data_IF_114612486648
#
_entry.id   IF_114612486648
#
_cell.length_a   1.000
_cell.length_b   1.000
_cell.length_c   1.000
_cell.angle_alpha   90.00
_cell.angle_beta   90.00
_cell.angle_gamma   90.00
#
_symmetry.space_group_name_H-M   'P 1'
#
loop_
_entity.id
_entity.type
_entity.pdbx_description
1 polymer ?
#
# COMPACT_ATOMS: atom_id res chain seq x y z
N UNK A 1 48.84 -13.76 -64.33
CA UNK A 1 47.76 -14.40 -63.41
C UNK A 1 47.80 -14.49 -62.07
N UNK A 2 48.56 -14.25 -61.63
CA UNK A 2 48.85 -14.59 -60.15
C UNK A 2 49.00 -13.26 -58.92
N UNK A 3 49.35 -11.89 -59.86
CA UNK A 3 49.27 -10.97 -59.18
C UNK A 3 48.18 -9.92 -58.96
N UNK A 4 47.33 -10.07 -60.07
CA UNK A 4 45.73 -9.41 -59.94
C UNK A 4 44.80 -10.11 -58.61
N UNK A 5 44.82 -11.71 -58.65
CA UNK A 5 44.16 -11.95 -57.60
C UNK A 5 44.73 -11.56 -56.15
N UNK A 6 46.03 -11.58 -55.83
CA UNK A 6 46.69 -11.21 -54.49
C UNK A 6 45.73 -9.39 -54.96
N UNK A 7 46.04 -8.63 -55.47
CA UNK A 7 45.62 -7.31 -55.53
C UNK A 7 43.89 -7.75 -55.00
N UNK A 8 42.96 -8.51 -55.76
CA UNK A 8 41.74 -8.29 -55.44
C UNK A 8 41.38 -9.03 -53.90
N UNK A 9 42.14 -10.02 -53.54
CA UNK A 9 42.17 -10.22 -51.75
C UNK A 9 42.85 -9.35 -51.18
N UNK A 10 43.72 -8.56 -50.98
CA UNK A 10 43.86 -7.12 -50.07
C UNK A 10 42.67 -6.22 -50.51
N UNK A 11 42.39 -5.90 -51.65
CA UNK A 11 40.96 -4.82 -51.32
C UNK A 11 40.04 -5.35 -50.70
N UNK A 12 39.69 -6.87 -51.06
CA UNK A 12 38.54 -7.72 -50.21
C UNK A 12 38.75 -7.60 -48.54
N UNK A 13 40.06 -7.87 -48.67
CA UNK A 13 40.33 -7.49 -46.57
C UNK A 13 40.41 -6.39 -46.23
N UNK A 14 41.13 -5.40 -46.78
CA UNK A 14 40.91 -4.01 -46.65
C UNK A 14 39.28 -3.15 -46.85
N UNK A 15 38.25 -3.58 -47.33
CA UNK A 15 37.01 -3.28 -47.27
C UNK A 15 36.30 -3.98 -46.29
N UNK A 16 36.58 -5.52 -46.23
CA UNK A 16 36.38 -5.84 -44.60
C UNK A 16 36.29 -5.26 -43.40
N UNK A 17 37.69 -4.29 -43.17
CA UNK A 17 38.34 -3.87 -41.87
C UNK A 17 37.77 -2.46 -42.34
N UNK A 18 37.83 -2.21 -42.97
CA UNK A 18 36.72 -0.20 -42.95
C UNK A 18 35.36 -1.10 -42.87
N UNK A 19 34.53 -1.85 -43.08
CA UNK A 19 33.36 -1.80 -42.68
C UNK A 19 33.49 -2.31 -41.28
N UNK A 20 33.98 -2.99 -40.64
CA UNK A 20 34.29 -3.19 -39.53
C UNK A 20 34.31 -2.12 -38.59
N UNK A 21 35.41 -0.89 -38.97
CA UNK A 21 35.67 -0.38 -38.45
C UNK A 21 34.42 0.97 -38.52
N UNK A 22 33.15 1.28 -39.20
CA UNK A 22 32.70 1.82 -39.77
C UNK A 22 31.40 1.60 -38.48
N UNK A 23 31.04 -0.05 -38.36
CA UNK A 23 30.55 -1.06 -37.68
C UNK A 23 30.23 -0.83 -35.99
N UNK A 24 31.94 -0.53 -36.08
CA UNK A 24 32.26 -0.39 -34.21
C UNK A 24 31.28 1.20 -34.24
N UNK A 25 32.00 2.06 -34.75
CA UNK A 25 31.92 3.71 -34.55
C UNK A 25 30.39 4.02 -35.05
N UNK A 26 29.56 3.48 -35.57
CA UNK A 26 28.14 3.26 -35.76
C UNK A 26 27.62 2.95 -34.15
N UNK A 27 27.88 1.60 -34.01
CA UNK A 27 27.46 1.27 -32.59
C UNK A 27 27.73 1.83 -31.53
N UNK A 28 28.98 2.44 -31.35
CA UNK A 28 29.62 3.31 -30.74
C UNK A 28 28.77 4.24 -30.22
N UNK A 29 28.13 5.17 -31.33
CA UNK A 29 27.55 6.24 -31.10
C UNK A 29 26.04 6.05 -31.33
N UNK A 30 25.33 4.65 -30.95
CA UNK A 30 24.20 4.59 -30.83
C UNK A 30 24.12 4.37 -29.36
N UNK A 31 25.25 3.38 -28.87
CA UNK A 31 25.29 3.23 -27.22
C UNK A 31 24.98 4.80 -26.55
N UNK A 32 26.28 5.47 -27.08
CA UNK A 32 26.36 6.78 -26.24
C UNK A 32 24.94 7.87 -26.55
N UNK A 33 24.10 7.38 -27.36
CA UNK A 33 23.10 8.03 -27.75
C UNK A 33 22.36 7.52 -27.28
N UNK A 34 22.06 6.13 -26.38
CA UNK A 34 21.22 5.97 -26.01
C UNK A 34 21.36 6.20 -24.40
N UNK A 35 22.79 5.75 -23.90
CA UNK A 35 22.93 6.45 -22.49
C UNK A 35 22.54 8.11 -22.55
N UNK A 36 23.30 8.41 -23.58
CA UNK A 36 22.73 10.33 -22.88
C UNK A 36 21.19 10.51 -23.29
N UNK A 37 20.18 9.78 -23.73
CA UNK A 37 18.87 9.84 -23.30
C UNK A 37 18.25 9.33 -22.35
N UNK A 38 18.92 7.61 -21.62
CA UNK A 38 18.36 7.78 -20.47
C UNK A 38 18.88 8.25 -19.08
N UNK A 39 19.96 9.05 -19.52
CA UNK A 39 20.41 10.29 -18.40
C UNK A 39 19.96 11.35 -18.80
N UNK A 40 19.17 11.63 -19.43
CA UNK A 40 18.18 13.23 -19.74
C UNK A 40 16.82 12.33 -19.40
N UNK A 41 16.76 11.53 -19.33
CA UNK A 41 15.01 11.00 -18.75
C UNK A 41 15.15 10.69 -17.61
N UNK A 42 16.26 10.48 -16.47
CA UNK A 42 16.82 10.31 -15.44
C UNK A 42 16.73 11.41 -14.99
N UNK A 43 17.33 12.76 -15.65
CA UNK A 43 17.61 13.85 -14.93
C UNK A 43 16.73 14.14 -14.68
N UNK A 44 15.52 14.49 -16.10
CA UNK A 44 14.48 14.66 -16.17
C UNK A 44 13.03 14.11 -15.42
N UNK A 45 13.32 13.12 -15.17
CA UNK A 45 12.56 12.47 -13.99
C UNK A 45 12.35 12.91 -12.92
N UNK A 46 13.86 12.78 -11.94
CA UNK A 46 14.25 13.14 -10.95
C UNK A 46 14.15 14.71 -10.54
N UNK A 47 14.21 15.42 -12.18
CA UNK A 47 13.30 16.91 -11.38
C UNK A 47 12.36 16.80 -11.78
N UNK A 48 11.63 16.33 -12.46
CA UNK A 48 10.06 16.57 -12.17
C UNK A 48 8.80 15.85 -10.62
N UNK A 49 10.01 14.73 -10.38
CA UNK A 49 9.64 14.36 -9.16
C UNK A 49 9.78 15.35 -7.82
N UNK A 50 10.97 15.72 -7.82
CA UNK A 50 11.69 17.14 -6.93
C UNK A 50 10.77 17.89 -6.91
N UNK A 51 10.22 18.55 -8.51
CA UNK A 51 9.05 19.33 -8.88
C UNK A 51 7.16 19.56 -8.52
N UNK A 52 7.12 17.89 -8.29
CA UNK A 52 5.95 17.49 -8.03
C UNK A 52 5.46 17.28 -7.02
N UNK A 53 6.83 17.29 -5.95
CA UNK A 53 7.04 16.96 -4.19
C UNK A 53 6.69 18.24 -3.55
N UNK A 54 6.58 19.77 -4.56
CA UNK A 54 6.98 21.15 -3.70
C UNK A 54 5.33 20.94 -3.75
N UNK A 55 4.51 20.32 -3.21
CA UNK A 55 3.58 20.23 -2.40
C UNK A 55 3.86 20.37 -1.07
N UNK A 56 3.54 21.24 -0.88
CA UNK A 56 3.15 21.56 0.97
C UNK A 56 2.39 20.75 1.82
N UNK A 57 3.86 19.77 2.40
CA UNK A 57 3.18 18.62 2.90
C UNK A 57 2.08 19.16 4.30
N UNK A 58 1.10 18.32 4.44
CA UNK A 58 0.00 18.70 5.46
C UNK A 58 0.35 18.41 6.57
N UNK A 59 0.32 19.21 7.56
CA UNK A 59 0.29 19.10 8.77
C UNK A 59 0.40 17.63 9.61
N UNK A 60 1.48 16.77 9.97
CA UNK A 60 0.93 15.54 10.67
C UNK A 60 0.43 15.86 11.51
N UNK A 61 -0.90 15.22 11.90
CA UNK A 61 -1.50 15.32 12.83
C UNK A 61 -1.94 13.82 13.44
N UNK A 62 -1.29 13.58 14.57
CA UNK A 62 -1.77 11.90 14.88
C UNK A 62 -3.36 11.64 15.33
N UNK A 63 -3.97 11.10 14.76
CA UNK A 63 -4.95 10.70 15.22
C UNK A 63 -5.10 10.14 16.71
N UNK A 64 -6.13 10.37 17.58
CA UNK A 64 -6.07 10.13 18.59
C UNK A 64 -6.44 8.82 19.02
N UNK A 65 -5.73 7.56 19.97
CA UNK A 65 -6.08 6.48 19.84
C UNK A 65 -5.66 5.90 18.99
N UNK A 66 -4.68 6.22 17.95
CA UNK A 66 -3.79 5.45 16.78
C UNK A 66 -2.34 5.44 17.57
N UNK A 67 -1.82 4.43 17.12
CA UNK A 67 -0.23 4.30 18.03
C UNK A 67 0.78 5.10 17.01
N UNK A 68 1.58 5.21 18.04
CA UNK A 68 2.85 5.75 17.10
C UNK A 68 3.67 5.56 15.79
N UNK A 69 3.48 4.42 15.93
CA UNK A 69 3.70 3.30 14.62
C UNK A 69 2.64 3.45 13.68
N UNK A 70 1.95 4.31 13.64
CA UNK A 70 1.05 4.39 12.53
C UNK A 70 -0.31 2.83 12.60
N UNK A 71 -0.10 2.38 14.02
CA UNK A 71 -1.40 1.20 14.14
C UNK A 71 -2.59 1.85 14.51
N UNK A 72 -4.28 1.37 14.38
CA UNK A 72 -4.98 1.53 15.20
C UNK A 72 -5.27 -0.25 15.77
N UNK A 73 -5.22 0.06 17.21
CA UNK A 73 -5.37 -1.39 17.65
C UNK A 73 -6.68 -1.74 17.75
N UNK A 74 -7.62 -2.76 17.82
CA UNK A 74 -8.48 -3.32 18.01
C UNK A 74 -8.29 -4.81 18.63
N UNK A 75 -8.66 -4.94 19.74
CA UNK A 75 -8.39 -5.62 21.24
C UNK A 75 -9.96 -6.44 21.69
N UNK A 76 -9.63 -7.13 22.46
CA UNK A 76 -10.84 -7.57 22.84
C UNK A 76 -11.98 -6.79 23.96
N UNK A 77 -11.13 -5.35 24.20
CA UNK A 77 -11.76 -4.43 24.93
C UNK A 77 -12.31 -3.83 23.71
N UNK A 78 -11.59 -3.36 23.20
CA UNK A 78 -12.63 -2.69 21.59
C UNK A 78 -13.78 -3.57 21.40
N UNK A 79 -13.50 -4.98 21.30
CA UNK A 79 -14.69 -5.71 20.70
C UNK A 79 -16.07 -6.44 21.94
N UNK A 80 -15.83 -5.52 23.01
CA UNK A 80 -16.61 -5.27 24.33
C UNK A 80 -16.84 -6.73 24.89
N UNK A 81 -15.05 -7.37 25.01
CA UNK A 81 -15.16 -8.68 25.00
C UNK A 81 -14.21 -8.56 26.24
N UNK A 82 -14.17 -9.72 27.31
CA UNK A 82 -13.44 -9.94 28.60
C UNK A 82 -12.60 -11.32 28.44
N UNK A 83 -11.40 -10.84 27.87
CA UNK A 83 -10.57 -12.13 27.78
C UNK A 83 -10.37 -12.69 29.03
N UNK A 84 -9.89 -13.88 29.15
CA UNK A 84 -9.60 -14.54 29.91
C UNK A 84 -8.12 -13.90 30.64
N UNK A 85 -7.83 -14.28 32.08
CA UNK A 85 -6.56 -13.67 33.18
C UNK A 85 -5.71 -14.18 32.76
N UNK A 86 -4.60 -13.17 32.50
CA UNK A 86 -3.15 -13.53 31.83
C UNK A 86 -3.09 -13.69 30.15
N UNK A 87 -4.38 -13.74 29.31
CA UNK A 87 -4.04 -13.86 28.07
C UNK A 87 -3.03 -12.98 27.69
N UNK A 88 -2.26 -13.72 26.56
CA UNK A 88 -1.62 -13.05 25.79
C UNK A 88 -1.57 -13.37 24.57
N UNK A 89 -2.11 -11.92 23.48
CA UNK A 89 -2.50 -12.23 22.40
C UNK A 89 -1.91 -12.07 21.19
N UNK A 90 -1.59 -12.57 20.49
CA UNK A 90 -0.90 -12.45 19.42
C UNK A 90 -0.91 -11.11 17.96
N UNK A 91 0.02 -10.40 18.03
CA UNK A 91 -0.27 -9.06 17.50
C UNK A 91 -0.58 -9.76 15.64
N UNK A 92 -1.43 -9.20 15.36
CA UNK A 92 -1.71 -9.30 13.51
C UNK A 92 -1.47 -8.00 12.97
N UNK A 93 -0.79 -7.61 12.36
CA UNK A 93 -0.93 -6.24 11.43
C UNK A 93 -1.32 -6.52 9.93
N UNK A 94 -2.50 -5.38 9.85
CA UNK A 94 -3.03 -5.50 8.74
C UNK A 94 -2.76 -4.61 7.87
N UNK A 95 -1.76 -4.51 6.87
CA UNK A 95 -1.96 -3.33 5.95
C UNK A 95 -2.73 -3.55 4.86
N UNK A 96 -3.84 -2.07 4.41
CA UNK A 96 -4.85 -2.08 3.98
C UNK A 96 -5.05 -1.10 2.97
N UNK A 97 -5.87 -0.76 1.81
CA UNK A 97 -6.46 0.08 1.14
C UNK A 97 -7.90 -0.21 1.04
N UNK A 98 -8.60 0.77 1.35
CA UNK A 98 -10.09 0.84 0.97
C UNK A 98 -11.14 0.17 -0.38
N UNK A 99 -9.81 0.88 -0.97
CA UNK A 99 -10.46 0.48 -2.42
C UNK A 99 -9.46 -0.69 -2.87
N UNK A 100 -9.05 -1.32 -2.76
CA UNK A 100 -8.33 -2.58 -2.93
C UNK A 100 -8.95 -3.87 -2.85
N UNK A 101 -9.46 -4.51 -3.96
CA UNK A 101 -10.37 -5.70 -4.22
C UNK A 101 -10.42 -6.64 -3.73
N UNK A 102 -8.85 -6.89 -3.09
CA UNK A 102 -8.18 -8.05 -2.61
C UNK A 102 -8.41 -7.59 -1.42
N UNK A 103 -8.20 -6.87 -1.22
CA UNK A 103 -8.34 -6.40 1.05
C UNK A 103 -9.85 -6.45 0.82
N UNK A 104 -10.96 -6.34 0.13
CA UNK A 104 -12.70 -6.43 0.25
C UNK A 104 -12.51 -8.26 0.72
N UNK A 105 -11.73 -8.91 -0.54
CA UNK A 105 -12.31 -9.91 -0.22
C UNK A 105 -11.56 -10.48 0.94
N UNK A 106 -10.38 -10.53 1.09
CA UNK A 106 -9.27 -10.57 2.70
C UNK A 106 -10.64 -10.64 4.06
N UNK A 107 -11.12 -9.07 3.83
CA UNK A 107 -11.93 -9.45 5.19
C UNK A 107 -13.41 -9.86 4.78
N UNK A 108 -14.25 -10.04 3.84
CA UNK A 108 -14.85 -11.13 3.88
C UNK A 108 -14.46 -12.21 4.02
N UNK A 109 -13.82 -12.97 3.47
CA UNK A 109 -13.04 -14.24 3.96
C UNK A 109 -12.36 -14.50 4.99
N UNK A 110 -11.58 -13.45 6.15
CA UNK A 110 -11.18 -13.84 7.15
C UNK A 110 -12.16 -13.04 8.46
N UNK A 111 -12.38 -12.00 8.12
CA UNK A 111 -12.58 -11.04 9.29
C UNK A 111 -13.74 -11.80 10.45
N UNK A 112 -14.58 -12.52 10.30
CA UNK A 112 -15.35 -12.93 11.36
C UNK A 112 -14.60 -14.12 12.00
N UNK A 113 -13.53 -14.51 11.54
CA UNK A 113 -12.41 -15.54 11.63
C UNK A 113 -11.56 -14.62 13.14
N UNK A 114 -10.91 -13.64 12.30
CA UNK A 114 -10.18 -12.73 13.22
C UNK A 114 -10.82 -12.16 14.38
N UNK A 115 -12.11 -11.29 14.14
CA UNK A 115 -13.39 -11.01 15.44
C UNK A 115 -13.38 -11.75 16.30
N UNK A 116 -13.36 -13.46 16.07
CA UNK A 116 -13.86 -14.35 17.15
C UNK A 116 -12.06 -14.77 17.87
N UNK A 117 -10.97 -14.28 17.00
CA UNK A 117 -10.06 -14.32 18.08
C UNK A 117 -9.60 -13.28 19.06
N UNK A 118 -10.32 -11.80 18.37
CA UNK A 118 -9.94 -10.84 19.20
C UNK A 118 -10.78 -11.08 20.11
N UNK A 119 -12.40 -11.63 19.72
CA UNK A 119 -13.24 -11.65 21.28
C UNK A 119 -12.32 -12.76 22.50
N UNK A 120 -11.97 -13.47 21.64
CA UNK A 120 -11.12 -14.79 22.75
C UNK A 120 -10.43 -14.46 23.59
N UNK A 121 -9.72 -13.13 23.20
CA UNK A 121 -8.15 -12.64 23.59
C UNK A 121 -6.86 -13.02 22.98
N UNK A 122 -7.15 -14.29 22.25
CA UNK A 122 -6.06 -14.67 21.13
C UNK A 122 -5.08 -13.91 20.40
N UNK A 123 -5.71 -12.41 20.11
CA UNK A 123 -5.33 -12.05 18.86
C UNK A 123 -5.63 -10.58 19.43
N UNK A 124 -4.66 -9.65 19.07
CA UNK A 124 -4.83 -8.16 19.05
C UNK A 124 -4.44 -8.07 17.23
N UNK A 125 -5.27 -7.48 16.66
CA UNK A 125 -5.21 -6.70 15.71
C UNK A 125 -4.69 -5.37 15.45
N UNK A 126 -3.66 -5.21 14.43
CA UNK A 126 -2.79 -3.71 14.46
C UNK A 126 -3.36 -3.08 12.72
N UNK A 127 -4.86 -2.47 12.70
CA UNK A 127 -5.11 -1.91 11.42
C UNK A 127 -3.85 -1.00 10.87
N UNK A 128 -3.30 -1.21 9.84
CA UNK A 128 -1.79 -0.31 9.28
C UNK A 128 -2.73 0.33 8.04
N UNK A 129 -3.44 1.47 7.84
CA UNK A 129 -3.57 2.18 6.64
C UNK A 129 -2.34 2.47 5.43
N UNK A 130 -2.93 1.98 4.49
CA UNK A 130 -1.81 1.84 3.19
C UNK A 130 -2.42 2.39 2.01
N UNK A 131 -2.82 3.75 2.46
CA UNK A 131 -3.59 4.24 1.15
C UNK A 131 -2.96 4.59 -0.39
N UNK A 132 -2.57 2.95 -1.35
CA UNK A 132 -1.26 3.49 -2.27
C UNK A 132 -2.36 3.57 -3.48
N UNK A 133 -3.56 3.09 -3.86
CA UNK A 133 -4.02 3.23 -4.94
C UNK A 133 -4.16 4.93 -5.53
N UNK A 134 -4.53 5.67 -4.81
CA UNK A 134 -4.42 6.90 -4.68
C UNK A 134 -3.46 7.80 -6.28
N UNK A 135 -2.25 7.17 -6.18
CA UNK A 135 -1.00 7.36 -6.61
C UNK A 135 -0.75 6.33 -8.05
N UNK A 136 -1.53 5.02 -7.99
CA UNK A 136 -1.49 4.33 -8.92
C UNK A 136 -2.54 4.46 -9.69
N UNK A 137 -3.30 5.60 -9.75
CA UNK A 137 -4.62 5.72 -10.77
C UNK A 137 -5.91 4.28 -10.23
N UNK A 138 -5.89 3.94 -9.38
CA UNK A 138 -6.89 2.88 -9.16
C UNK A 138 -7.77 3.72 -7.87
N UNK A 139 -7.48 4.61 -8.11
CA UNK A 139 -8.74 6.01 -7.01
C UNK A 139 -8.86 7.30 -7.73
N UNK A 140 -9.40 7.33 -8.66
CA UNK A 140 -9.06 8.86 -9.52
C UNK A 140 -9.70 10.12 -8.61
N UNK A 141 -10.46 9.95 -7.64
CA UNK A 141 -11.18 11.20 -6.84
C UNK A 141 -10.35 10.93 -5.25
N UNK A 142 -9.31 10.22 -5.17
CA UNK A 142 -8.45 9.87 -3.69
C UNK A 142 -9.29 9.33 -2.90
N UNK A 143 -10.55 8.14 -3.54
CA UNK A 143 -11.44 7.87 -2.24
C UNK A 143 -10.51 6.85 -1.30
N UNK A 144 -9.40 6.18 -1.79
CA UNK A 144 -8.43 5.28 -0.35
C UNK A 144 -8.12 5.99 0.60
N UNK A 145 -7.37 7.25 0.34
CA UNK A 145 -6.95 8.80 1.09
C UNK A 145 -8.23 9.26 2.21
N UNK A 146 -9.43 9.26 1.37
CA UNK A 146 -10.75 9.88 1.98
C UNK A 146 -11.54 9.02 3.02
N UNK A 147 -11.41 7.64 2.30
CA UNK A 147 -12.06 6.89 3.04
C UNK A 147 -10.95 6.61 4.84
N UNK A 148 -9.86 6.17 4.74
CA UNK A 148 -8.96 6.54 5.32
C UNK A 148 -8.81 7.30 6.24
N UNK A 149 -8.48 8.61 6.19
CA UNK A 149 -8.56 9.88 6.73
C UNK A 149 -10.44 9.99 7.52
N UNK A 150 -12.05 9.42 6.93
CA UNK A 150 -12.75 9.60 7.58
C UNK A 150 -12.88 8.37 8.83
N UNK A 151 -12.40 7.26 8.27
CA UNK A 151 -12.14 6.35 9.20
C UNK A 151 -11.20 6.26 10.81
N UNK A 152 -10.32 7.39 10.83
CA UNK A 152 -9.07 7.87 11.36
C UNK A 152 -10.12 9.24 12.05
N UNK A 153 -10.83 10.17 11.67
CA UNK A 153 -11.72 11.11 12.53
C UNK A 153 -13.00 10.01 13.23
N UNK A 154 -12.64 9.13 12.57
CA UNK A 154 -14.36 8.08 13.63
C UNK A 154 -13.29 7.58 14.71
N UNK A 155 -12.15 7.06 14.10
CA UNK A 155 -11.19 6.55 15.44
C UNK A 155 -11.18 7.64 16.69
N UNK A 156 -10.57 8.95 16.03
CA UNK A 156 -10.39 9.97 17.11
C UNK A 156 -11.46 10.29 18.08
N UNK A 157 -12.75 10.22 17.37
CA UNK A 157 -13.63 10.44 18.03
C UNK A 157 -14.45 9.53 18.72
N UNK A 158 -14.93 8.45 18.70
CA UNK A 158 -15.01 6.92 18.92
C UNK A 158 -14.40 5.73 19.49
N UNK A 159 -13.19 6.27 19.12
CA UNK A 159 -12.21 4.97 19.64
C UNK A 159 -12.37 3.57 18.16
N UNK A 160 -11.82 2.49 19.20
CA UNK A 160 -11.55 1.39 18.57
C UNK A 160 -12.64 0.82 17.72
N UNK A 161 -13.51 0.79 18.67
CA UNK A 161 -14.78 -0.21 18.48
C UNK A 161 -15.33 0.80 17.46
N UNK A 162 -15.54 2.09 17.57
CA UNK A 162 -16.32 2.92 16.44
C UNK A 162 -15.61 2.87 15.03
N UNK A 163 -14.04 2.72 14.79
CA UNK A 163 -13.78 2.91 14.07
C UNK A 163 -13.57 0.86 13.02
N UNK A 164 -13.64 -0.17 14.14
CA UNK A 164 -13.98 -1.29 13.38
C UNK A 164 -15.72 -1.55 12.35
N UNK A 165 -16.44 -0.99 12.89
CA UNK A 165 -17.80 -0.30 12.34
C UNK A 165 -17.31 0.14 11.14
N UNK A 166 -16.87 1.14 11.16
CA UNK A 166 -16.84 2.30 10.05
C UNK A 166 -15.94 1.57 9.48
N UNK A 167 -14.69 1.05 9.19
CA UNK A 167 -13.92 -0.16 8.94
C UNK A 167 -14.82 -1.01 8.11
N UNK A 168 -15.69 -1.95 8.73
CA UNK A 168 -16.72 -3.03 7.65
C UNK A 168 -17.41 -2.19 7.07
N UNK A 169 -18.03 -1.27 7.32
CA UNK A 169 -19.16 -0.63 6.18
C UNK A 169 -18.31 0.43 5.26
N UNK A 170 -16.99 0.45 5.03
CA UNK A 170 -16.05 1.02 4.13
C UNK A 170 -15.94 -0.22 3.21
N UNK A 171 -15.53 -1.68 3.62
CA UNK A 171 -15.94 -2.83 2.86
C UNK A 171 -16.74 -3.29 2.54
N UNK A 172 -17.84 -3.13 2.91
CA UNK A 172 -18.94 -3.53 2.84
C UNK A 172 -19.46 -2.97 1.56
N UNK A 173 -19.54 -1.41 1.76
CA UNK A 173 -19.78 -0.85 0.43
C UNK A 173 -18.72 -0.31 -0.56
N UNK A 174 -17.63 -1.03 -0.62
CA UNK A 174 -16.52 -0.37 -1.74
C UNK A 174 -16.80 -0.24 -3.05
N UNK A 175 -16.39 0.84 -3.19
CA UNK A 175 -16.58 1.25 -5.05
C UNK A 175 -15.12 0.17 -5.62
N UNK A 176 -15.58 0.21 -6.76
CA UNK A 176 -14.52 -0.48 -7.83
C UNK A 176 -13.48 -0.11 -7.55
N UNK A 177 -12.30 -0.29 -8.28
CA UNK A 177 -11.26 -0.21 -8.26
C UNK A 177 -11.14 0.45 -9.88
N UNK A 178 -10.17 1.79 -9.59
CA UNK A 178 -10.84 2.99 -10.67
C UNK A 178 -12.13 3.38 -10.52
N UNK A 179 -12.81 3.20 -10.14
CA UNK A 179 -13.73 4.14 -10.17
C UNK A 179 -13.77 5.32 -8.90
N UNK A 180 -14.51 6.55 -9.36
CA UNK A 180 -14.67 7.38 -8.21
C UNK A 180 -15.27 6.87 -7.14
N UNK A 181 -14.84 6.75 -5.86
CA UNK A 181 -15.54 6.24 -5.02
C UNK A 181 -16.48 7.30 -4.02
N UNK A 182 -17.31 7.19 -3.36
CA UNK A 182 -18.45 8.02 -2.38
C UNK A 182 -17.81 9.27 -2.21
N UNK A 183 -18.76 10.53 -2.66
CA UNK A 183 -18.44 11.60 -1.34
C UNK A 183 -17.96 11.76 -0.05
N UNK A 184 -17.69 12.74 0.05
CA UNK A 184 -17.50 13.27 1.64
C UNK A 184 -18.92 13.62 2.70
N UNK A 185 -19.98 13.68 2.06
CA UNK A 185 -21.12 13.71 2.34
C UNK A 185 -21.63 12.06 3.00
N UNK A 186 -21.19 11.10 2.15
CA UNK A 186 -21.93 10.12 2.10
C UNK A 186 -20.30 9.38 3.10
N UNK A 187 -19.57 9.83 3.28
CA UNK A 187 -18.34 8.77 4.20
C UNK A 187 -19.19 10.05 5.48
N UNK A 188 -19.41 11.00 5.98
CA UNK A 188 -19.80 11.68 7.15
C UNK A 188 -21.16 10.64 7.21
N UNK A 189 -21.98 10.51 6.40
CA UNK A 189 -23.42 9.47 6.78
C UNK A 189 -23.55 8.64 7.15
N UNK A 190 -22.29 7.64 6.70
CA UNK A 190 -21.86 6.99 7.28
C UNK A 190 -21.41 6.89 8.63
N UNK A 191 -20.67 7.54 9.07
CA UNK A 191 -20.18 7.62 10.79
C UNK A 191 -21.38 8.27 11.25
N UNK A 192 -22.07 8.82 10.60
CA UNK A 192 -23.47 9.03 11.82
C UNK A 192 -24.55 7.87 11.80
N UNK A 193 -24.29 6.76 10.28
CA UNK A 193 -25.16 5.50 10.80
C UNK A 193 -24.59 4.82 12.28
N UNK A 194 -23.33 5.11 12.19
CA UNK A 194 -22.34 3.91 13.40
C UNK A 194 -22.41 4.53 14.54
N UNK A 195 -23.30 5.68 14.50
CA UNK A 195 -23.38 6.57 16.02
C UNK A 195 -22.10 7.54 16.46
N UNK A 196 -21.28 8.27 15.45
CA UNK A 196 -20.56 9.02 15.48
C UNK A 196 -20.72 10.12 14.59
N UNK A 197 -20.84 11.74 15.65
CA UNK A 197 -21.19 12.92 15.15
C UNK A 197 -20.47 13.83 15.25
N UNK A 198 -20.67 15.28 14.54
CA UNK A 198 -19.80 16.34 14.20
C UNK A 198 -18.04 16.38 13.56
N UNK A 199 -17.99 15.46 13.21
CA UNK A 199 -16.47 14.93 12.74
C UNK A 199 -16.73 15.33 11.39
N UNK A 200 -17.96 16.03 10.27
CA UNK A 200 -17.33 16.64 9.58
C UNK A 200 -16.36 17.33 9.25
N UNK A 201 -16.11 18.27 9.69
CA UNK A 201 -14.97 19.63 9.29
C UNK A 201 -13.35 18.41 9.55
N UNK A 202 -13.40 17.57 10.31
CA UNK A 202 -12.49 16.53 10.09
C UNK A 202 -12.43 15.91 8.68
N UNK A 203 -13.32 15.38 8.11
CA UNK A 203 -13.24 14.71 6.95
C UNK A 203 -13.05 15.93 6.41
N UNK A 204 -14.08 16.55 5.69
CA UNK A 204 -13.93 17.60 4.59
C UNK A 204 -12.31 18.46 4.34
N UNK A 205 -11.81 18.79 5.91
CA UNK A 205 -10.50 19.23 5.71
C UNK A 205 -9.13 18.07 5.50
N UNK A 206 -9.72 17.09 5.58
CA UNK A 206 -8.48 16.02 5.38
C UNK A 206 -7.59 15.79 6.71
N UNK A 207 -8.20 16.26 7.67
CA UNK A 207 -7.29 16.49 9.05
C UNK A 207 -6.15 15.47 9.04
N UNK A 208 -5.94 14.60 8.87
CA UNK A 208 -5.20 13.48 8.90
C UNK A 208 -4.45 12.95 7.74
N UNK A 209 -4.60 14.04 6.68
CA UNK A 209 -3.64 13.74 5.64
C UNK A 209 -2.14 13.19 5.41
N UNK A 210 -1.74 14.27 6.00
CA UNK A 210 -0.23 14.20 6.58
C UNK A 210 0.31 12.84 7.37
N UNK A 211 -0.39 12.57 8.38
CA UNK A 211 -0.28 11.12 9.42
C UNK A 211 -0.39 10.15 8.21
N UNK A 212 -1.80 9.39 7.32
CA UNK A 212 -1.87 9.11 6.14
C UNK A 212 -0.83 8.59 5.05
N UNK A 213 0.19 9.90 4.87
CA UNK A 213 1.29 9.67 3.76
C UNK A 213 2.59 9.38 4.74
N UNK A 214 2.46 9.80 6.21
CA UNK A 214 3.53 9.02 7.06
C UNK A 214 3.17 7.26 7.16
N UNK A 215 2.12 6.74 7.40
CA UNK A 215 1.47 5.61 7.25
C UNK A 215 1.79 4.86 6.34
N UNK A 216 1.83 5.72 5.19
CA UNK A 216 2.24 4.72 3.97
C UNK A 216 3.83 4.58 3.74
N UNK A 217 4.65 5.33 3.63
CA UNK A 217 6.10 5.45 4.07
C UNK A 217 6.75 4.87 4.62
N UNK A 218 5.90 4.83 5.78
CA UNK A 218 6.31 3.73 7.61
C UNK A 218 6.21 2.21 6.78
N UNK A 219 4.85 2.07 5.96
CA UNK A 219 4.79 0.61 5.61
C UNK A 219 6.04 0.31 4.61
N UNK A 220 6.10 1.14 3.39
CA UNK A 220 6.94 1.09 2.16
C UNK A 220 8.17 0.70 2.47
N UNK A 221 8.89 1.58 4.18
CA UNK A 221 10.25 1.11 4.39
C UNK A 221 9.88 -0.35 5.38
N UNK A 222 8.67 -0.66 5.71
CA UNK A 222 8.96 -1.98 6.41
C UNK A 222 8.77 -2.99 5.15
N UNK A 223 8.55 -2.70 4.27
CA UNK A 223 9.02 -3.68 2.89
C UNK A 223 7.79 -4.14 2.29
N UNK A 224 6.81 -3.12 2.92
CA UNK A 224 5.09 -3.20 2.05
C UNK A 224 5.47 -2.61 0.63
N UNK A 225 5.03 -3.38 -0.53
CA UNK A 225 4.68 -3.35 -1.45
C UNK A 225 2.93 -3.52 -2.10
N UNK A 226 2.28 -4.20 -1.93
CA UNK A 226 0.89 -4.71 -1.78
C UNK A 226 -0.19 -4.96 -0.54
N UNK A 227 -1.62 -4.96 -1.06
CA UNK A 227 -2.39 -4.76 -0.11
C UNK A 227 -3.32 -5.82 -0.59
N UNK A 228 -3.65 -6.77 0.17
CA UNK A 228 -3.12 -6.99 1.84
C UNK A 228 -1.93 -7.51 1.79
N UNK A 229 -1.38 -6.57 3.31
CA UNK A 229 0.07 -7.62 3.41
C UNK A 229 -0.53 -8.05 4.92
N UNK A 230 -0.25 -9.32 5.40
CA UNK A 230 -0.38 -9.51 6.73
C UNK A 230 0.51 -10.09 7.51
N UNK A 231 1.18 -9.39 8.89
CA UNK A 231 2.34 -9.93 9.48
C UNK A 231 1.40 -10.41 10.78
N UNK A 232 2.17 -11.68 11.35
CA UNK A 232 1.47 -12.17 12.50
C UNK A 232 3.05 -12.20 13.01
N UNK A 233 3.23 -11.52 14.60
CA UNK A 233 4.31 -11.43 15.57
C UNK A 233 5.60 -11.28 15.01
N UNK A 234 5.44 -10.43 13.75
CA UNK A 234 6.29 -9.69 13.00
C UNK A 234 6.36 -10.46 11.73
N UNK A 235 5.86 -11.70 11.63
CA UNK A 235 6.32 -12.23 10.53
C UNK A 235 5.27 -12.36 9.72
N UNK A 236 5.68 -12.12 8.40
CA UNK A 236 4.55 -11.69 7.10
C UNK A 236 4.06 -13.41 6.54
N UNK A 237 2.92 -13.16 6.57
CA UNK A 237 1.86 -14.34 6.26
C UNK A 237 1.10 -14.29 4.72
N UNK A 238 1.28 -15.20 4.40
CA UNK A 238 0.38 -15.45 2.93
C UNK A 238 0.10 -16.98 2.35
N UNK A 239 -0.94 -16.86 1.68
CA UNK A 239 -0.95 -18.06 1.00
C UNK A 239 -0.01 -18.64 0.12
N UNK A 240 -0.15 -20.46 -0.58
CA UNK A 240 0.98 -20.91 -1.08
C UNK A 240 1.21 -20.43 -2.23
N UNK A 241 0.28 -19.52 -2.63
CA UNK A 241 0.45 -18.65 -4.09
C UNK A 241 1.22 -17.32 -4.08
N UNK A 242 1.58 -16.46 -2.43
CA UNK A 242 2.13 -15.74 -2.20
C UNK A 242 1.30 -14.82 -2.44
N UNK A 243 -0.22 -14.50 -2.28
CA UNK A 243 -1.13 -13.99 -2.16
C UNK A 243 -1.66 -13.71 -0.77
N UNK A 244 -2.47 -13.17 -0.23
CA UNK A 244 -3.22 -12.85 0.73
C UNK A 244 -3.30 -13.86 1.35
N UNK A 245 -3.51 -14.11 2.89
CA UNK A 245 -3.62 -15.26 3.44
C UNK A 245 -5.28 -15.66 3.59
N UNK A 246 -5.48 -17.09 3.57
CA UNK A 246 -7.07 -17.60 4.37
C UNK A 246 -6.94 -17.76 5.58
N UNK A 247 -8.34 -18.42 6.00
CA UNK A 247 -8.32 -18.76 7.44
C UNK A 247 -7.04 -19.38 7.88
N UNK A 248 -7.30 -20.99 7.00
CA UNK A 248 -5.86 -21.82 7.36
C UNK A 248 -4.96 -21.53 8.08
N UNK A 249 -3.95 -20.09 6.85
CA UNK A 249 -2.80 -20.21 7.02
C UNK A 249 -2.83 -18.97 8.07
N UNK A 250 -3.63 -18.00 8.26
CA UNK A 250 -3.87 -16.92 9.83
C UNK A 250 -4.01 -18.14 10.65
N UNK A 251 -4.35 -19.36 11.08
CA UNK A 251 -4.78 -20.25 12.21
C UNK A 251 -3.35 -20.86 12.46
N UNK A 252 -2.55 -21.05 11.43
CA UNK A 252 -1.48 -21.48 11.29
C UNK A 252 -0.32 -20.82 11.93
N UNK A 253 -0.28 -19.75 11.25
CA UNK A 253 0.28 -18.98 11.90
C UNK A 253 0.31 -18.31 13.29
N UNK A 254 -0.98 -17.63 14.05
CA UNK A 254 -1.41 -17.48 15.04
C UNK A 254 -0.94 -18.79 15.84
N UNK A 255 -1.48 -20.13 15.49
CA UNK A 255 -0.30 -20.60 16.64
C UNK A 255 0.79 -21.42 16.31
N UNK A 256 1.50 -21.15 15.33
CA UNK A 256 3.29 -20.88 15.78
C UNK A 256 3.69 -19.91 16.55
N UNK A 257 2.97 -18.37 16.57
CA UNK A 257 3.12 -17.49 17.73
C UNK A 257 3.04 -17.30 18.95
N UNK A 258 1.95 -18.79 18.84
CA UNK A 258 1.90 -18.94 20.60
C UNK A 258 2.75 -20.21 21.40
N UNK A 259 3.21 -20.33 20.53
CA UNK A 259 3.94 -22.14 20.60
C UNK A 259 5.15 -21.79 21.27
#
# INVERSE_FOLDING_TARGET
>A
VSNDRQQRAARAEQMRRDREKADRRQRNVITVAIVAVVAVLIGVGSYAVTSASGGKSSPVVQPANATKDHGIVYDAAAAGATPPAGAKPVTVEIYEDFQCPVCKSFEAATGDFLDAQVASGAVTIAYKPFSFLDDNGGSPNRYSHRATNAALCVLADGGASAYKKMHDALYANQPEERTDGPEDDELIDRAKQIGVTGIDSCIRDEKYEGWIDEARAAGEKAGVDQTPTVVVDGKAVSNSAGGAPGVEDLQAAIAAAQA
#
